data_IF_578343955759
#
_entry.id   IF_578343955759
#
_cell.length_a   1.000
_cell.length_b   1.000
_cell.length_c   1.000
_cell.angle_alpha   90.00
_cell.angle_beta   90.00
_cell.angle_gamma   90.00
#
_symmetry.space_group_name_H-M   'P 1'
#
loop_
_entity.id
_entity.type
_entity.pdbx_description
1 polymer ?
#
# COMPACT_ATOMS: atom_id res chain seq x y z
N UNK A 1 -7.25 -21.57 -18.64
CA UNK A 1 -7.35 -21.86 -17.40
C UNK A 1 -7.33 -20.89 -16.72
N UNK A 2 -8.21 -20.58 -16.08
CA UNK A 2 -8.24 -20.33 -14.44
C UNK A 2 -7.06 -20.64 -13.91
N UNK A 3 -6.33 -19.60 -13.70
CA UNK A 3 -5.37 -20.25 -11.81
C UNK A 3 -6.58 -20.79 -10.88
N UNK A 4 -5.92 -21.53 -10.25
CA UNK A 4 -6.29 -21.83 -8.81
C UNK A 4 -6.48 -20.62 -7.93
N UNK A 5 -7.46 -20.42 -7.44
CA UNK A 5 -6.94 -18.95 -6.08
C UNK A 5 -5.90 -19.57 -5.53
N UNK A 6 -4.93 -18.34 -4.89
CA UNK A 6 -3.98 -18.58 -4.04
C UNK A 6 -4.64 -18.76 -2.48
N UNK A 7 -4.78 -20.39 -1.69
CA UNK A 7 -5.29 -20.21 -0.30
C UNK A 7 -5.38 -19.53 0.46
N UNK A 8 -4.02 -18.64 0.58
CA UNK A 8 -3.47 -17.71 1.38
C UNK A 8 -4.03 -16.52 1.51
N UNK A 9 -4.47 -16.05 -0.07
CA UNK A 9 -5.09 -14.86 -0.02
C UNK A 9 -6.35 -15.29 -0.15
N UNK A 10 -7.13 -16.19 -0.41
CA UNK A 10 -8.42 -16.29 -0.15
C UNK A 10 -8.50 -16.35 1.18
N UNK A 11 -8.01 -17.01 2.19
CA UNK A 11 -8.03 -17.17 3.98
C UNK A 11 -7.61 -15.42 4.37
N UNK A 12 -6.41 -15.05 3.99
CA UNK A 12 -6.37 -13.08 4.03
C UNK A 12 -7.93 -12.07 4.12
N UNK A 13 -8.12 -12.64 2.63
CA UNK A 13 -9.34 -11.72 2.39
C UNK A 13 -10.97 -11.96 3.25
N UNK A 14 -10.91 -13.18 3.63
CA UNK A 14 -11.39 -13.75 4.73
C UNK A 14 -11.46 -13.09 6.49
N UNK A 15 -10.38 -13.00 6.21
CA UNK A 15 -9.67 -12.28 7.94
C UNK A 15 -10.35 -10.89 7.98
N UNK A 16 -10.25 -10.32 6.49
CA UNK A 16 -9.78 -9.06 6.51
C UNK A 16 -11.29 -8.23 6.56
N UNK A 17 -12.08 -9.52 5.35
CA UNK A 17 -13.59 -8.54 5.84
C UNK A 17 -13.98 -8.82 7.06
N UNK A 18 -14.05 -10.02 8.00
CA UNK A 18 -14.71 -10.32 9.57
C UNK A 18 -14.00 -9.05 9.95
N UNK A 19 -12.91 -8.22 9.87
CA UNK A 19 -12.68 -7.05 10.83
C UNK A 19 -13.55 -6.17 11.25
N UNK A 20 -13.69 -5.17 12.16
CA UNK A 20 -14.34 -3.63 12.16
C UNK A 20 -13.72 -3.17 10.83
N UNK A 21 -15.04 -2.05 10.51
CA UNK A 21 -14.82 -1.18 9.69
C UNK A 21 -14.16 0.04 10.20
N UNK A 22 -13.16 0.73 10.21
CA UNK A 22 -11.97 1.73 10.72
C UNK A 22 -11.88 2.75 10.00
N UNK A 23 -12.47 3.13 8.46
CA UNK A 23 -13.05 4.56 8.10
C UNK A 23 -14.32 4.62 7.44
N UNK A 24 -15.05 4.72 8.81
CA UNK A 24 -16.70 4.85 8.19
C UNK A 24 -17.40 3.76 8.10
N UNK A 25 -18.00 3.51 7.30
CA UNK A 25 -18.16 1.89 6.86
C UNK A 25 -16.99 1.04 5.80
N UNK A 26 -16.12 2.04 6.33
CA UNK A 26 -15.03 0.87 5.01
C UNK A 26 -14.30 0.33 5.52
N UNK A 27 -13.27 -0.63 5.85
CA UNK A 27 -11.98 -1.51 6.40
C UNK A 27 -10.84 -0.97 5.42
N UNK A 28 -10.36 0.33 6.07
CA UNK A 28 -8.91 0.56 5.09
C UNK A 28 -8.06 -0.36 5.50
N UNK A 29 -7.19 -1.36 4.65
CA UNK A 29 -6.32 -2.14 5.11
C UNK A 29 -5.28 -1.23 4.07
N UNK A 30 -3.87 -0.95 4.96
CA UNK A 30 -2.23 -0.72 3.88
C UNK A 30 -1.70 -1.84 3.55
N UNK A 31 -0.95 -1.63 2.55
CA UNK A 31 -0.15 -2.94 2.04
C UNK A 31 1.30 -1.73 1.97
N UNK A 32 1.88 -1.73 2.63
CA UNK A 32 3.41 -1.07 3.05
C UNK A 32 4.66 -2.40 2.66
N UNK A 33 5.43 -1.82 2.58
CA UNK A 33 6.70 -2.31 2.54
C UNK A 33 8.37 -1.64 1.46
N UNK A 34 9.30 -2.01 1.02
CA UNK A 34 10.08 -0.91 0.43
C UNK A 34 10.07 -0.90 -1.06
N UNK A 35 9.95 -0.15 -1.81
CA UNK A 35 10.55 0.14 -3.11
C UNK A 35 11.14 -1.30 -3.79
N UNK A 36 9.92 -1.95 -4.69
CA UNK A 36 10.88 -3.02 -5.03
C UNK A 36 10.20 -4.16 -4.13
N UNK A 37 9.28 -4.31 -3.24
CA UNK A 37 9.11 -5.41 -2.35
C UNK A 37 8.01 -6.12 -3.11
N UNK A 38 6.97 -5.73 -4.11
CA UNK A 38 6.44 -6.37 -4.52
C UNK A 38 4.74 -5.83 -3.94
N UNK A 39 4.73 -5.00 -3.04
CA UNK A 39 3.29 -4.38 -2.78
C UNK A 39 2.35 -4.72 -3.68
N UNK A 40 2.13 -3.42 -4.70
CA UNK A 40 1.55 -3.80 -6.10
C UNK A 40 0.87 -4.55 -6.71
N UNK A 41 1.92 -5.58 -6.75
CA UNK A 41 1.35 -6.71 -7.56
C UNK A 41 0.32 -7.72 -6.06
N UNK A 42 1.13 -7.53 -4.47
CA UNK A 42 -0.06 -8.49 -3.79
C UNK A 42 -1.16 -7.79 -3.60
N UNK A 43 -0.85 -6.56 -3.56
CA UNK A 43 -2.41 -5.54 -3.30
C UNK A 43 -3.19 -5.75 -4.85
N UNK A 44 -3.17 -5.77 -5.72
CA UNK A 44 -3.95 -6.53 -7.00
C UNK A 44 -4.57 -7.75 -7.03
N UNK A 45 -3.88 -8.95 -6.57
CA UNK A 45 -4.22 -10.05 -6.06
C UNK A 45 -5.05 -10.53 -4.93
N UNK A 46 -4.45 -9.47 -4.02
CA UNK A 46 -5.22 -9.43 -2.95
C UNK A 46 -6.85 -8.94 -3.02
N UNK A 47 -7.13 -8.03 -3.81
CA UNK A 47 -7.67 -7.20 -4.28
C UNK A 47 -8.82 -7.75 -5.17
N UNK A 48 -8.55 -9.18 -6.26
CA UNK A 48 -9.07 -10.40 -6.79
C UNK A 48 -9.93 -10.90 -5.77
N UNK A 49 -9.10 -11.45 -4.63
CA UNK A 49 -9.38 -12.66 -3.83
C UNK A 49 -10.78 -11.63 -2.82
N UNK A 50 -10.65 -10.27 -2.54
CA UNK A 50 -11.68 -9.63 -2.21
C UNK A 50 -12.55 -9.29 -2.62
N UNK A 51 -13.39 -9.68 -3.98
CA UNK A 51 -13.73 -10.27 -5.17
C UNK A 51 -13.94 -8.65 -6.01
N UNK A 52 -12.64 -7.75 -6.21
CA UNK A 52 -12.85 -6.79 -7.07
C UNK A 52 -12.46 -5.86 -5.88
N UNK A 53 -12.10 -5.26 -4.60
CA UNK A 53 -11.90 -4.26 -4.04
C UNK A 53 -10.65 -3.28 -4.43
N UNK A 54 -11.03 -2.33 -4.41
CA UNK A 54 -10.49 -1.17 -4.97
C UNK A 54 -9.49 -0.71 -4.47
N UNK A 55 -8.16 -0.34 -4.91
CA UNK A 55 -6.73 0.00 -4.71
C UNK A 55 -6.51 1.51 -4.68
N UNK A 56 -6.17 1.92 -3.91
CA UNK A 56 -4.89 3.10 -4.18
C UNK A 56 -3.82 3.59 -3.58
N UNK A 57 -3.22 3.64 -5.00
CA UNK A 57 -1.91 3.71 -5.00
C UNK A 57 -1.39 5.16 -4.59
N UNK A 58 -0.42 4.73 -3.56
CA UNK A 58 0.04 6.01 -2.91
C UNK A 58 0.90 7.39 -4.08
N UNK A 59 1.53 6.71 -5.36
CA UNK A 59 2.21 6.90 -5.94
C UNK A 59 0.91 8.06 -7.31
N UNK A 60 -0.29 7.62 -7.22
CA UNK A 60 -0.91 9.03 -7.89
C UNK A 60 -1.22 10.36 -7.01
N UNK A 61 -0.38 10.26 -5.56
CA UNK A 61 -0.96 10.47 -4.42
C UNK A 61 0.69 11.35 -4.63
N UNK A 62 1.90 10.89 -4.77
CA UNK A 62 3.27 11.83 -4.60
C UNK A 62 3.31 12.19 -5.45
N UNK A 63 4.37 13.56 -5.33
CA UNK A 63 5.44 14.20 -6.61
C UNK A 63 6.57 13.75 -6.43
N UNK A 64 7.29 14.17 -7.29
CA UNK A 64 8.57 14.50 -7.42
C UNK A 64 9.20 15.23 -6.30
N UNK A 65 8.15 16.70 -5.42
CA UNK A 65 9.20 17.42 -4.37
C UNK A 65 8.31 16.46 -3.35
N UNK A 66 7.68 15.66 -3.12
CA UNK A 66 6.63 15.44 -2.15
C UNK A 66 6.53 13.76 -2.12
N UNK A 67 7.87 12.87 -1.87
CA UNK A 67 7.74 11.81 -2.54
C UNK A 67 6.65 10.78 -1.05
N UNK A 68 7.09 11.62 0.16
CA UNK A 68 6.27 10.68 1.71
C UNK A 68 5.47 12.25 1.77
N UNK A 69 5.02 13.52 1.58
CA UNK A 69 4.28 14.17 1.84
C UNK A 69 3.12 14.46 1.54
N UNK A 70 2.30 13.30 0.93
CA UNK A 70 1.17 12.99 0.26
C UNK A 70 0.56 12.93 1.60
N UNK A 71 0.37 12.42 2.82
CA UNK A 71 -0.63 12.26 3.49
C UNK A 71 -2.25 13.72 3.85
N UNK A 72 -1.55 14.60 3.73
CA UNK A 72 -2.46 15.47 3.57
C UNK A 72 -3.70 15.39 2.67
N UNK A 73 -3.40 15.65 1.29
CA UNK A 73 -4.26 14.90 0.43
C UNK A 73 -4.77 13.73 0.32
N UNK A 74 -3.81 12.66 0.93
CA UNK A 74 -5.19 11.90 0.73
C UNK A 74 -6.11 11.46 2.48
N UNK A 75 -5.63 12.38 3.61
CA UNK A 75 -7.18 12.26 4.26
C UNK A 75 -7.69 13.88 4.05
N UNK A 76 -7.88 14.15 3.01
CA UNK A 76 -8.73 15.29 2.62
C UNK A 76 -9.76 14.87 1.57
N UNK A 77 -9.12 14.15 0.16
CA UNK A 77 -9.79 13.97 -0.83
C UNK A 77 -9.93 12.33 -0.53
N UNK A 78 -9.30 11.60 0.25
CA UNK A 78 -9.77 9.98 0.20
C UNK A 78 -10.39 9.71 1.66
N UNK A 79 -9.52 9.60 2.48
CA UNK A 79 -10.14 9.79 3.75
C UNK A 79 -11.24 10.05 4.08
N UNK A 80 -11.08 11.14 4.47
CA UNK A 80 -12.27 12.71 4.67
C UNK A 80 -14.03 12.05 4.20
N UNK A 81 -13.96 12.16 2.75
CA UNK A 81 -15.09 10.95 1.89
C UNK A 81 -15.50 9.86 2.25
N UNK A 82 -14.17 9.09 2.63
CA UNK A 82 -14.91 7.70 2.88
C UNK A 82 -15.50 7.61 4.16
N UNK A 83 -14.93 8.16 5.19
CA UNK A 83 -15.15 8.07 6.49
C UNK A 83 -16.60 8.56 6.95
N UNK A 84 -17.43 9.19 5.77
CA UNK A 84 -18.81 9.50 5.55
C UNK A 84 -19.86 8.87 4.82
N UNK A 85 -19.24 7.61 4.10
CA UNK A 85 -19.53 6.65 3.14
C UNK A 85 -19.72 7.34 2.19
N UNK A 86 -18.80 8.51 1.47
CA UNK A 86 -19.56 9.39 0.63
C UNK A 86 -18.39 8.76 -0.73
N UNK A 87 -18.46 9.18 -1.77
CA UNK A 87 -17.35 8.55 -3.04
C UNK A 87 -15.96 9.73 -2.68
N UNK A 88 -15.15 9.74 -2.87
CA UNK A 88 -13.92 10.25 -3.06
C UNK A 88 -13.34 10.33 -4.52
N UNK A 89 -12.68 11.60 -4.40
CA UNK A 89 -12.39 12.19 -5.85
C UNK A 89 -10.31 12.28 -5.37
N UNK A 90 -9.64 12.18 -6.05
CA UNK A 90 -8.68 12.74 -6.33
C UNK A 90 -7.36 12.68 -7.35
N UNK A 91 -6.60 13.39 -7.35
CA UNK A 91 -6.33 13.78 -8.20
C UNK A 91 -4.80 12.44 -8.87
N UNK A 92 -4.37 11.86 -9.99
CA UNK A 92 -3.51 11.22 -10.39
C UNK A 92 -2.28 11.89 -11.09
N UNK A 93 -1.72 11.69 -10.35
CA UNK A 93 0.24 12.32 -10.80
C UNK A 93 0.61 11.35 -11.83
N UNK A 94 1.07 12.31 -12.54
CA UNK A 94 1.80 11.36 -14.19
C UNK A 94 3.60 11.90 -13.68
N UNK A 95 4.02 10.93 -13.38
CA UNK A 95 5.15 10.82 -13.03
C UNK A 95 6.53 11.21 -14.43
N UNK A 96 5.62 11.28 -15.57
CA UNK A 96 6.89 11.63 -16.86
C UNK A 96 6.16 12.92 -17.36
N UNK A 97 5.03 13.32 -16.82
CA UNK A 97 4.72 14.44 -17.06
C UNK A 97 4.83 15.66 -15.62
N UNK A 98 5.01 15.14 -14.81
CA UNK A 98 6.09 16.07 -13.40
C UNK A 98 4.04 17.04 -13.00
N UNK A 99 3.03 16.05 -13.47
CA UNK A 99 1.82 16.92 -13.04
C UNK A 99 0.99 16.64 -13.23
N UNK A 100 -0.42 16.63 -12.12
CA UNK A 100 -2.03 15.92 -12.17
C UNK A 100 -2.61 15.66 -13.49
N UNK A 101 -2.77 15.08 -14.28
CA UNK A 101 -3.09 14.76 -15.49
C UNK A 101 -4.72 14.49 -15.47
N UNK A 102 -5.01 13.64 -14.55
CA UNK A 102 -6.19 13.06 -14.26
C UNK A 102 -6.64 12.66 -12.93
N UNK A 103 -8.03 12.81 -12.59
CA UNK A 103 -8.65 12.20 -11.42
C UNK A 103 -9.29 11.27 -11.64
N UNK A 104 -9.27 10.02 -10.50
CA UNK A 104 -10.06 9.03 -10.18
C UNK A 104 -11.12 9.27 -8.95
N UNK A 105 -12.40 8.87 -9.32
CA UNK A 105 -13.01 8.56 -8.39
C UNK A 105 -13.24 7.09 -7.97
N UNK A 106 -13.45 7.32 -6.33
CA UNK A 106 -13.46 5.96 -5.62
C UNK A 106 -14.96 5.78 -4.69
N UNK A 107 -15.44 4.89 -5.26
CA UNK A 107 -17.07 4.87 -4.59
C UNK A 107 -16.40 3.94 -2.84
N UNK A 108 -17.27 4.30 -2.28
CA UNK A 108 -16.80 3.53 -0.16
C UNK A 108 -17.35 2.09 -1.06
N UNK A 109 -16.26 1.32 -0.39
CA UNK A 109 -16.67 -0.76 -0.39
C UNK A 109 -16.30 -1.08 0.82
N UNK A 110 -16.69 -2.38 0.97
CA UNK A 110 -16.46 -2.91 2.10
C UNK A 110 -14.93 -3.39 2.81
N UNK A 111 -14.06 -3.32 2.06
CA UNK A 111 -12.76 -2.82 1.84
C UNK A 111 -12.29 -2.55 0.78
N UNK A 112 -11.51 -1.53 1.29
CA UNK A 112 -10.51 -0.55 0.25
C UNK A 112 -8.76 -0.53 0.82
N UNK A 113 -8.03 -1.26 -0.53
CA UNK A 113 -6.55 -1.49 -0.10
C UNK A 113 -6.10 -0.16 -0.34
N UNK A 114 -5.50 0.31 0.55
CA UNK A 114 -4.32 1.14 0.05
C UNK A 114 -2.83 0.78 -0.20
N UNK A 115 -2.06 1.12 -0.92
CA UNK A 115 -0.85 0.53 -1.41
C UNK A 115 0.25 1.55 -1.79
N UNK A 116 1.67 1.29 -1.12
CA UNK A 116 2.83 2.47 -1.19
C UNK A 116 3.45 2.42 -0.47
N UNK A 117 4.91 2.93 -0.56
CA UNK A 117 5.99 3.45 0.67
C UNK A 117 5.10 4.09 1.47
N UNK A 118 5.12 3.93 2.99
CA UNK A 118 4.95 4.99 3.85
C UNK A 118 3.25 4.71 4.04
N UNK A 119 2.68 3.64 3.64
CA UNK A 119 1.42 3.52 3.83
C UNK A 119 0.62 3.14 5.02
N UNK A 120 1.66 2.65 6.08
CA UNK A 120 1.80 2.35 7.01
C UNK A 120 2.52 3.62 8.22
N UNK A 121 2.48 5.06 7.88
CA UNK A 121 2.88 5.99 8.94
C UNK A 121 1.90 6.00 9.85
N UNK A 122 2.53 7.03 10.85
CA UNK A 122 1.76 7.13 12.00
C UNK A 122 0.22 8.16 11.55
N UNK A 123 -0.06 8.45 10.84
CA UNK A 123 -0.80 9.71 10.67
C UNK A 123 -2.30 9.10 9.99
N UNK A 124 -1.81 7.77 9.66
CA UNK A 124 -2.66 6.59 8.68
C UNK A 124 -3.31 5.57 9.38
N UNK A 125 -2.19 5.35 10.43
CA UNK A 125 -2.51 4.28 11.08
C UNK A 125 -4.03 4.13 12.05
N UNK A 126 -4.37 4.98 12.48
CA UNK A 126 -5.58 5.80 13.19
C UNK A 126 -7.22 5.29 12.37
N UNK A 127 -7.06 5.32 11.07
CA UNK A 127 -7.99 4.67 10.17
C UNK A 127 -7.82 3.20 9.62
N UNK A 128 -6.55 2.65 9.92
CA UNK A 128 -6.28 1.23 9.37
C UNK A 128 -7.34 0.35 10.24
N UNK A 129 -8.12 -0.85 9.76
CA UNK A 129 -8.74 -1.64 10.03
C UNK A 129 -7.18 -3.16 10.16
N UNK A 130 -6.06 -2.85 9.37
CA UNK A 130 -5.28 -3.94 9.25
C UNK A 130 -4.20 -3.08 8.57
N UNK A 131 -2.80 -3.04 9.01
CA UNK A 131 -1.57 -2.89 7.98
C UNK A 131 -0.73 -4.50 7.97
N UNK A 132 -0.33 -4.31 6.59
CA UNK A 132 -0.06 -5.60 5.85
C UNK A 132 1.32 -5.06 5.26
N UNK A 133 2.75 -5.32 6.02
CA UNK A 133 3.98 -5.48 5.50
C UNK A 133 4.92 -6.55 4.50
N UNK A 134 4.73 -5.83 3.28
CA UNK A 134 5.86 -6.78 2.65
C UNK A 134 7.35 -6.91 2.98
N UNK A 135 7.48 -8.12 3.47
CA UNK A 135 8.70 -8.86 4.62
C UNK A 135 9.40 -9.00 3.12
N UNK A 136 10.91 -7.86 2.88
CA UNK A 136 11.54 -8.41 2.19
C UNK A 136 13.18 -7.27 2.27
N UNK A 137 14.08 -7.75 2.54
CA UNK A 137 15.27 -7.14 2.52
C UNK A 137 14.94 -5.61 1.76
N UNK A 138 16.11 -4.47 2.58
CA UNK A 138 15.51 -3.22 1.65
C UNK A 138 16.52 -3.29 0.54
N UNK A 139 17.80 -4.24 0.66
CA UNK A 139 18.68 -3.70 -0.38
C UNK A 139 17.73 -4.97 -1.71
N UNK A 140 17.77 -5.76 -1.40
CA UNK A 140 17.19 -6.64 -2.08
C UNK A 140 15.89 -6.59 -2.92
N UNK A 141 15.30 -5.55 -1.80
CA UNK A 141 13.69 -4.69 -2.82
C UNK A 141 14.46 -3.85 -3.52
N UNK A 142 15.38 -3.00 -3.32
CA UNK A 142 15.97 -1.88 -3.94
C UNK A 142 16.82 -2.75 -5.13
N UNK A 143 17.15 -3.75 -5.06
CA UNK A 143 17.84 -4.63 -6.20
C UNK A 143 16.76 -5.16 -7.35
N UNK A 144 15.76 -5.31 -6.71
CA UNK A 144 14.46 -6.13 -7.78
C UNK A 144 13.72 -4.90 -8.19
N UNK A 145 13.60 -3.27 -7.59
CA UNK A 145 12.86 -2.68 -8.44
C UNK A 145 13.82 -2.06 -9.08
N UNK A 146 14.94 -1.42 -8.87
CA UNK A 146 16.08 -0.80 -10.51
C UNK A 146 16.68 -2.13 -11.20
N UNK A 147 16.33 -3.31 -11.59
CA UNK A 147 16.36 -4.40 -11.90
C UNK A 147 15.45 -4.35 -13.45
N UNK A 148 14.44 -4.13 -12.19
CA UNK A 148 12.39 -3.92 -13.26
C UNK A 148 12.70 -2.38 -14.28
N UNK A 149 13.33 -1.95 -13.36
CA UNK A 149 13.52 -0.21 -13.87
C UNK A 149 14.21 0.05 -15.01
N UNK A 150 15.14 -0.75 -14.74
CA UNK A 150 16.66 -0.74 -15.74
C UNK A 150 17.19 0.85 -15.31
N UNK A 151 18.43 0.65 -16.42
CA UNK A 151 19.28 2.06 -16.11
C UNK A 151 18.77 3.61 -16.22
N UNK A 152 17.63 3.65 -17.31
CA UNK A 152 17.43 4.76 -17.12
C UNK A 152 16.56 5.92 -16.13
N UNK A 153 16.28 4.89 -14.81
CA UNK A 153 15.82 5.99 -13.81
C UNK A 153 16.95 5.90 -12.51
N UNK A 154 18.20 5.47 -13.02
CA UNK A 154 19.56 5.49 -11.97
C UNK A 154 19.16 6.61 -11.30
N UNK A 155 19.13 7.93 -12.16
CA UNK A 155 19.10 9.13 -11.25
C UNK A 155 17.85 9.20 -10.08
N UNK A 156 16.73 8.72 -10.80
CA UNK A 156 15.32 8.61 -10.42
C UNK A 156 15.80 7.77 -8.31
N UNK A 157 16.32 6.52 -8.43
CA UNK A 157 16.23 5.73 -7.63
C UNK A 157 17.59 6.33 -6.59
N UNK A 158 18.86 6.64 -7.22
CA UNK A 158 19.79 7.80 -6.59
C UNK A 158 18.82 8.84 -5.70
N UNK A 159 17.89 9.29 -5.98
CA UNK A 159 17.08 10.30 -4.87
C UNK A 159 16.26 9.62 -3.92
N UNK A 160 15.35 8.49 -4.22
CA UNK A 160 14.65 7.47 -3.67
C UNK A 160 15.03 6.85 -3.00
N UNK A 161 16.48 6.24 -2.85
CA UNK A 161 16.95 5.57 -1.71
C UNK A 161 16.72 6.04 -0.27
N UNK A 162 17.79 7.63 -0.27
CA UNK A 162 17.97 8.16 0.43
C UNK A 162 16.64 8.94 1.48
N UNK A 163 15.86 8.85 0.46
CA UNK A 163 14.08 9.71 0.90
C UNK A 163 13.54 8.61 1.46
N UNK A 164 13.58 7.50 0.85
CA UNK A 164 12.75 6.22 1.78
C UNK A 164 13.60 5.66 3.02
N UNK A 165 14.43 5.97 2.87
CA UNK A 165 15.29 5.21 4.33
C UNK A 165 15.09 6.57 5.50
N UNK A 166 15.01 8.09 4.90
CA UNK A 166 14.89 9.19 6.20
C UNK A 166 13.35 8.49 6.57
N UNK A 167 12.54 8.21 5.50
CA UNK A 167 11.04 8.38 6.12
C UNK A 167 10.91 6.99 6.75
N UNK A 168 11.31 5.79 6.74
CA UNK A 168 11.01 4.06 7.47
C UNK A 168 12.10 4.80 8.78
N UNK A 169 12.92 5.97 8.78
CA UNK A 169 13.59 6.06 10.16
C UNK A 169 12.89 7.29 11.11
N UNK A 170 12.20 7.89 10.42
CA UNK A 170 11.49 8.85 11.19
C UNK A 170 10.31 8.42 11.42
N UNK A 171 9.43 7.11 10.91
CA UNK A 171 8.25 7.02 10.99
C UNK A 171 8.13 5.27 10.15
N UNK A 172 8.48 4.44 11.16
CA UNK A 172 8.57 3.19 10.93
C UNK A 172 7.54 2.33 10.93
N UNK A 173 6.98 1.88 9.47
CA UNK A 173 5.87 1.24 9.41
C UNK A 173 5.60 -0.72 10.01
N UNK A 174 6.83 -1.04 10.39
CA UNK A 174 7.26 -2.66 9.92
C UNK A 174 6.91 -2.99 11.60
N UNK A 175 7.23 -2.15 12.36
CA UNK A 175 6.96 -2.38 13.90
C UNK A 175 5.31 -2.39 14.29
N UNK A 176 4.98 -1.88 13.65
CA UNK A 176 3.15 -1.35 13.91
C UNK A 176 2.40 -1.95 12.78
N UNK A 177 2.74 -3.30 12.08
CA UNK A 177 2.46 -4.24 10.59
C UNK A 177 1.37 -5.07 11.89
N UNK A 178 -0.06 -5.52 11.54
CA UNK A 178 -0.08 -6.47 12.21
C UNK A 178 0.14 -7.65 11.58
N UNK A 179 0.53 -7.60 10.19
CA UNK A 179 1.13 -8.74 9.53
C UNK A 179 2.27 -8.55 8.65
N UNK A 180 3.11 -9.52 8.72
CA UNK A 180 3.85 -9.80 7.42
C UNK A 180 3.55 -10.97 7.04
N UNK A 181 3.89 -9.94 5.02
CA UNK A 181 3.72 -10.65 4.49
C UNK A 181 5.15 -11.11 3.18
N UNK A 182 5.30 -12.59 3.00
CA UNK A 182 6.19 -12.78 2.30
C UNK A 182 5.94 -13.43 1.08
N UNK A 183 6.81 -12.72 0.07
CA UNK A 183 6.60 -13.48 -1.29
C UNK A 183 7.71 -14.78 -1.43
N UNK A 184 7.03 -16.00 -1.59
CA UNK A 184 7.68 -16.98 -2.11
C UNK A 184 7.89 -17.72 -3.21
N UNK A 185 8.85 -18.81 -3.91
CA UNK A 185 8.22 -19.15 -5.02
C UNK A 185 6.96 -19.94 -5.02
N UNK A 186 6.34 -20.70 -4.46
CA UNK A 186 4.92 -21.21 -4.33
C UNK A 186 3.73 -20.49 -3.98
N UNK A 187 4.20 -18.94 -3.84
CA UNK A 187 2.93 -18.45 -3.40
C UNK A 187 3.58 -17.33 -2.31
N UNK A 188 2.01 -16.87 -1.47
CA UNK A 188 2.33 -16.01 -0.26
C UNK A 188 2.36 -16.75 1.08
N UNK A 189 2.99 -16.13 2.07
CA UNK A 189 3.23 -16.43 3.32
C UNK A 189 2.62 -15.44 4.15
N UNK A 190 2.07 -15.56 4.83
CA UNK A 190 1.36 -14.52 5.71
C UNK A 190 1.51 -14.71 7.37
N UNK A 191 2.15 -14.18 8.02
CA UNK A 191 2.58 -13.89 9.38
C UNK A 191 1.54 -12.82 10.51
N UNK A 192 1.86 -13.30 11.70
CA UNK A 192 1.67 -12.19 12.88
C UNK A 192 2.67 -11.35 12.85
N UNK A 193 2.23 -10.07 12.99
CA UNK A 193 3.46 -8.87 12.82
C UNK A 193 3.83 -9.07 14.71
N UNK A 194 5.04 -8.02 14.29
CA UNK A 194 5.89 -7.77 15.52
C UNK A 194 5.30 -6.88 16.86
N UNK A 195 4.40 -6.37 16.83
CA UNK A 195 3.00 -5.76 17.78
C UNK A 195 2.46 -7.23 18.52
N UNK A 196 2.48 -7.92 18.08
CA UNK A 196 1.45 -9.57 18.52
C UNK A 196 2.02 -10.56 19.06
N UNK A 197 3.74 -9.88 18.87
CA UNK A 197 4.44 -11.33 19.89
C UNK A 197 4.58 -11.02 21.59
N UNK A 198 3.73 -11.14 22.33
CA UNK A 198 3.83 -11.11 23.87
C UNK A 198 4.00 -12.40 24.24
#
# INVERSE_FOLDING_TARGET
>A
MTAVPDPVLVSLAARLRALAPSCGPVRLVAVDGHAGSGKSTFAGRLAEALGGAPVVHTDDLATHEELFAWSGRFREQVLGPLSRGESARYGVYDWVCGEFTAERELAPAPVVLVEGVGTGRWALRPALACLLWMELAREDSWERGRLRDGPGLSAFWSGWIPAERAHFAADPSRPYADLLVHQGKMGYEVREGPGHTQ
#
